data_IF_232791085207
#
_entry.id   IF_232791085207
#
_cell.length_a   1.000
_cell.length_b   1.000
_cell.length_c   1.000
_cell.angle_alpha   90.00
_cell.angle_beta   90.00
_cell.angle_gamma   90.00
#
_symmetry.space_group_name_H-M   'P 1'
#
loop_
_entity.id
_entity.type
_entity.pdbx_description
1 polymer ?
#
# COMPACT_ATOMS: atom_id res chain seq x y z
N UNK A 1 13.03 -2.07 8.97
CA UNK A 1 12.11 -3.37 9.46
C UNK A 1 10.78 -4.05 8.97
N UNK A 2 9.72 -2.89 9.37
CA UNK A 2 8.57 -3.29 8.66
C UNK A 2 8.33 -3.09 7.73
N UNK A 3 8.62 -2.38 6.40
CA UNK A 3 8.53 -2.67 5.03
C UNK A 3 8.68 -3.81 4.63
N UNK A 4 9.74 -4.61 5.13
CA UNK A 4 10.53 -5.93 4.36
C UNK A 4 9.84 -6.53 4.95
N UNK A 5 8.56 -6.59 6.16
CA UNK A 5 7.40 -7.43 6.56
C UNK A 5 5.82 -7.20 5.49
N UNK A 6 6.11 -6.30 5.20
CA UNK A 6 4.95 -5.96 4.47
C UNK A 6 5.60 -6.48 2.84
N UNK A 7 6.41 -6.22 2.24
CA UNK A 7 7.17 -7.01 0.96
C UNK A 7 6.57 -8.52 0.87
N UNK A 8 7.14 -9.20 2.05
CA UNK A 8 6.92 -10.78 1.76
C UNK A 8 5.54 -11.01 2.03
N UNK A 9 4.66 -10.21 3.48
CA UNK A 9 3.23 -10.17 2.62
C UNK A 9 2.83 -10.18 1.40
N UNK A 10 2.77 -9.16 1.13
CA UNK A 10 2.36 -8.76 -0.74
C UNK A 10 2.65 -9.88 -1.58
N UNK A 11 4.02 -10.65 -1.37
CA UNK A 11 4.32 -11.27 -2.18
C UNK A 11 3.79 -12.25 -2.52
N UNK A 12 2.97 -12.83 -0.93
CA UNK A 12 2.34 -14.14 -0.51
C UNK A 12 0.71 -14.18 -0.92
N UNK A 13 0.69 -13.41 -1.53
CA UNK A 13 -0.67 -12.83 -1.35
C UNK A 13 -0.95 -12.71 -3.51
N UNK A 14 -0.01 -12.10 -3.93
CA UNK A 14 0.23 -12.37 -4.88
C UNK A 14 0.29 -13.32 -6.09
N UNK A 15 0.78 -13.86 -5.10
CA UNK A 15 0.88 -15.57 -5.87
C UNK A 15 -0.26 -15.66 -4.92
N UNK A 16 -1.33 -15.66 -5.69
CA UNK A 16 -3.11 -16.33 -5.54
C UNK A 16 -3.25 -17.61 -6.11
N UNK A 17 -3.08 -18.77 -5.67
CA UNK A 17 -3.20 -19.87 -5.97
C UNK A 17 -4.23 -20.48 -7.18
N UNK A 18 -4.11 -20.48 -8.39
CA UNK A 18 -4.75 -20.96 -8.99
C UNK A 18 -5.86 -21.94 -9.17
N UNK A 19 -6.00 -22.02 -7.64
CA UNK A 19 -7.06 -23.28 -7.20
C UNK A 19 -8.36 -23.08 -7.65
N UNK A 20 -8.99 -22.11 -7.86
CA UNK A 20 -10.31 -22.29 -8.51
C UNK A 20 -10.06 -21.81 -10.23
N UNK A 21 -8.88 -21.66 -10.71
CA UNK A 21 -9.12 -21.92 -12.30
C UNK A 21 -8.38 -22.55 -12.82
N UNK A 22 -7.89 -24.04 -11.97
CA UNK A 22 -7.26 -24.97 -12.79
C UNK A 22 -5.70 -24.81 -13.24
N UNK A 23 -5.76 -23.99 -14.25
CA UNK A 23 -4.05 -23.50 -14.95
C UNK A 23 -3.70 -22.26 -14.58
N UNK A 24 -2.65 -22.45 -13.57
CA UNK A 24 -1.80 -20.96 -12.91
C UNK A 24 -1.32 -20.14 -14.21
N UNK A 25 -1.37 -20.89 -15.50
CA UNK A 25 -0.47 -20.26 -17.01
C UNK A 25 -2.08 -19.69 -17.89
N UNK A 26 -3.28 -19.95 -17.52
CA UNK A 26 -4.17 -19.10 -18.12
C UNK A 26 -4.47 -17.68 -18.21
N UNK A 27 -4.88 -16.87 -19.40
CA UNK A 27 -5.17 -15.61 -19.63
C UNK A 27 -6.01 -15.13 -18.55
N UNK A 28 -6.98 -15.91 -17.53
CA UNK A 28 -7.64 -15.45 -16.76
C UNK A 28 -6.58 -15.38 -15.27
N UNK A 29 -5.53 -16.32 -14.82
CA UNK A 29 -5.29 -15.60 -13.64
C UNK A 29 -4.05 -14.49 -14.02
N UNK A 30 -3.82 -14.44 -15.03
CA UNK A 30 -3.19 -13.10 -15.70
C UNK A 30 -3.72 -11.46 -15.33
N UNK A 31 -4.73 -11.34 -15.81
CA UNK A 31 -5.84 -10.77 -15.74
C UNK A 31 -6.17 -10.29 -14.40
N UNK A 32 -6.45 -11.42 -13.31
CA UNK A 32 -6.70 -11.19 -11.85
C UNK A 32 -5.60 -11.18 -10.95
N UNK A 33 -3.97 -11.24 -11.43
CA UNK A 33 -3.01 -11.30 -10.85
C UNK A 33 -2.88 -9.20 -10.94
N UNK A 34 -2.96 -8.85 -12.10
CA UNK A 34 -2.95 -7.43 -11.87
C UNK A 34 -4.29 -6.75 -11.79
N UNK A 35 -5.22 -7.17 -11.41
CA UNK A 35 -6.20 -6.70 -10.70
C UNK A 35 -5.67 -6.31 -9.33
N UNK A 36 -5.13 -7.89 -8.44
CA UNK A 36 -4.74 -7.70 -7.24
C UNK A 36 -3.66 -6.64 -7.11
N UNK A 37 -3.00 -6.03 -7.94
CA UNK A 37 -1.83 -5.27 -7.89
C UNK A 37 -2.44 -3.56 -7.72
N UNK A 38 -3.72 -3.75 -8.75
CA UNK A 38 -4.43 -2.09 -8.73
C UNK A 38 -5.46 -2.16 -7.35
N UNK A 39 -5.74 -3.23 -6.69
CA UNK A 39 -6.34 -3.43 -5.32
C UNK A 39 -5.63 -2.53 -4.55
N UNK A 40 -4.32 -3.43 -4.09
CA UNK A 40 -3.24 -3.52 -3.09
C UNK A 40 -2.58 -1.84 -3.87
N UNK A 41 -1.99 -1.49 -4.86
CA UNK A 41 -1.74 -0.05 -5.07
C UNK A 41 -2.52 0.87 -4.81
N UNK A 42 -3.60 1.26 -5.00
CA UNK A 42 -4.83 1.79 -4.38
C UNK A 42 -5.40 1.84 -2.97
N UNK A 43 -5.06 1.47 -2.26
CA UNK A 43 -5.48 0.70 -1.07
C UNK A 43 -4.27 1.51 -0.11
N UNK A 44 -2.80 0.94 -0.78
CA UNK A 44 -1.71 1.08 0.20
C UNK A 44 -1.42 2.83 -0.43
N UNK A 45 -2.21 3.21 -1.66
CA UNK A 45 -1.56 5.11 -2.06
C UNK A 45 -2.54 6.26 -1.36
N UNK A 46 -3.29 5.60 -0.97
CA UNK A 46 -5.20 6.30 -0.27
C UNK A 46 -4.37 7.11 1.06
N UNK A 47 -4.13 5.61 1.42
CA UNK A 47 -3.46 5.16 2.77
C UNK A 47 -2.53 6.50 3.36
N UNK A 48 -1.28 5.96 2.14
CA UNK A 48 -0.24 6.97 2.17
C UNK A 48 -0.12 8.10 2.61
N UNK A 49 -1.30 8.54 1.62
CA UNK A 49 -1.26 10.07 1.15
C UNK A 49 -2.10 11.10 2.60
N UNK A 50 -2.89 9.77 3.05
CA UNK A 50 -3.37 10.49 4.41
C UNK A 50 -2.66 11.18 5.44
N UNK A 51 -1.81 9.73 5.61
CA UNK A 51 -0.77 10.28 6.53
C UNK A 51 0.17 11.02 6.55
N UNK A 52 0.44 11.13 5.04
CA UNK A 52 1.88 12.03 4.84
C UNK A 52 0.73 13.52 5.42
N UNK A 53 -0.28 13.53 4.82
CA UNK A 53 -1.30 15.10 4.98
C UNK A 53 -1.25 15.42 6.30
N UNK A 54 -1.45 14.27 7.43
CA UNK A 54 -1.72 14.73 8.80
C UNK A 54 -0.27 14.56 9.17
N UNK A 55 0.79 14.31 8.82
CA UNK A 55 2.24 14.63 8.90
C UNK A 55 2.82 16.10 8.74
N UNK A 56 2.68 16.36 7.44
CA UNK A 56 2.66 17.64 7.03
C UNK A 56 2.16 18.69 7.92
N UNK A 57 1.04 18.47 8.20
CA UNK A 57 0.05 19.34 9.00
C UNK A 57 -0.01 19.80 10.38
N UNK A 58 1.12 18.21 11.16
CA UNK A 58 1.56 18.23 12.34
C UNK A 58 2.90 18.99 12.76
N UNK A 59 3.77 18.96 11.40
CA UNK A 59 4.83 20.04 11.43
C UNK A 59 4.90 21.24 11.31
N UNK A 60 3.92 21.06 10.36
CA UNK A 60 3.45 23.26 10.23
C UNK A 60 3.19 23.82 11.62
N UNK A 61 2.52 22.99 12.41
CA UNK A 61 1.46 23.11 13.78
C UNK A 61 3.03 23.22 14.90
N UNK A 62 3.41 22.45 15.02
CA UNK A 62 4.79 22.65 15.36
C UNK A 62 5.47 23.89 15.16
N UNK A 63 6.04 23.88 14.24
CA UNK A 63 6.72 24.93 13.84
C UNK A 63 5.93 26.54 14.16
N UNK A 64 4.76 26.78 13.95
CA UNK A 64 3.68 27.73 14.32
C UNK A 64 3.94 27.76 15.91
N UNK A 65 4.28 26.70 16.54
CA UNK A 65 4.23 26.82 17.84
C UNK A 65 5.25 27.41 18.32
N UNK A 66 6.59 27.00 18.04
CA UNK A 66 8.13 27.41 18.40
C UNK A 66 8.25 28.61 17.80
N UNK A 67 7.67 29.28 17.12
CA UNK A 67 7.58 30.56 16.29
C UNK A 67 6.58 31.81 17.75
N UNK A 68 6.10 31.18 18.10
CA UNK A 68 5.15 31.98 19.24
C UNK A 68 5.85 31.76 20.66
N UNK A 69 6.61 30.53 20.83
CA UNK A 69 7.13 30.74 21.84
C UNK A 69 8.70 31.11 22.46
N UNK A 70 8.98 32.11 21.36
CA UNK A 70 10.09 33.35 22.01
C UNK A 70 9.38 34.74 21.71
#
# INVERSE_FOLDING_TARGET
KTITIIITFITSSLYACGTCFGDPNSAAVDGMNWAIISLLVTTGGVLSGIILSIRQLANRSKKYWEDKGE
#
